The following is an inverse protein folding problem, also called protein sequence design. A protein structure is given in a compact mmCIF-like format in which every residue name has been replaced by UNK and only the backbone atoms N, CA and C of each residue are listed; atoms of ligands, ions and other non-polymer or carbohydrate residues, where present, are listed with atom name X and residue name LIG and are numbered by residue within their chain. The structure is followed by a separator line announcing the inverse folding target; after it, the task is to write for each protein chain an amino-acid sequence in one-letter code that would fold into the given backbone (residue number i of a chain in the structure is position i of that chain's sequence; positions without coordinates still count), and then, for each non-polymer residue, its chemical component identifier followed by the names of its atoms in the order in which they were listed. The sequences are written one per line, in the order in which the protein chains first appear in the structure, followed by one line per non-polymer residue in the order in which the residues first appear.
data_IF_041530967737
#
_entry.id   IF_041530967737
#
_cell.length_a   1.000
_cell.length_b   1.000
_cell.length_c   1.000
_cell.angle_alpha   90.00
_cell.angle_beta   90.00
_cell.angle_gamma   90.00
#
_symmetry.space_group_name_H-M   'P 1'
#
loop_
_entity.id
_entity.type
_entity.pdbx_description
1 polymer ?
#
# COMPACT_ATOMS: atom_id res chain seq x y z
N UNK A 1 -11.30 -3.57 -17.29
CA UNK A 1 -10.76 -2.56 -16.92
C UNK A 1 -9.07 -3.23 -15.99
N UNK A 2 -8.29 -3.64 -16.29
CA UNK A 2 -7.09 -4.02 -15.77
C UNK A 2 -6.88 -3.34 -14.38
N UNK A 3 -6.23 -3.90 -13.34
CA UNK A 3 -6.25 -3.66 -12.03
C UNK A 3 -5.12 -2.93 -12.31
N UNK A 4 -3.90 -2.75 -13.47
CA UNK A 4 -2.62 -2.05 -13.40
C UNK A 4 -2.84 -0.35 -13.57
N UNK A 5 -4.10 -0.25 -14.43
CA UNK A 5 -4.29 1.66 -14.06
C UNK A 5 -4.61 2.00 -12.76
N UNK A 6 -5.29 1.50 -12.17
CA UNK A 6 -5.69 1.53 -10.50
C UNK A 6 -4.50 1.98 -9.94
N UNK A 7 -3.64 1.43 -10.04
CA UNK A 7 -2.42 1.38 -9.38
C UNK A 7 -1.86 2.53 -9.86
N UNK A 8 -1.56 2.68 -11.01
CA UNK A 8 -1.05 4.48 -11.53
C UNK A 8 -1.46 5.13 -11.22
N UNK A 9 -2.82 5.10 -11.07
CA UNK A 9 -3.78 6.48 -10.20
C UNK A 9 -3.65 6.64 -8.75
N UNK A 10 -3.44 5.34 -8.51
CA UNK A 10 -3.59 5.57 -6.77
C UNK A 10 -2.54 6.27 -6.33
N UNK A 11 -1.04 6.28 -7.34
CA UNK A 11 0.22 7.05 -7.20
C UNK A 11 -0.18 8.33 -7.51
N UNK A 12 -0.62 8.77 -7.95
CA UNK A 12 -0.94 10.28 -7.83
C UNK A 12 -1.70 11.17 -6.66
N UNK A 13 -1.18 10.78 -5.68
CA UNK A 13 -1.59 11.25 -4.17
C UNK A 13 -3.19 11.28 -4.21
N UNK A 14 -3.49 10.58 -4.65
CA UNK A 14 -5.68 10.01 -4.33
C UNK A 14 -5.72 9.31 -3.27
N UNK A 15 -5.86 9.48 -2.29
CA UNK A 15 -6.10 8.98 -1.00
C UNK A 15 -7.34 8.67 -1.14
N UNK A 16 -8.46 9.03 -1.77
CA UNK A 16 -9.41 8.33 -2.34
C UNK A 16 -9.14 6.18 -2.92
N UNK A 17 -8.28 6.47 -3.62
CA UNK A 17 -7.54 5.46 -4.43
C UNK A 17 -7.28 4.19 -3.44
N UNK A 18 -6.43 5.18 -2.17
CA UNK A 18 -6.09 4.16 -1.12
C UNK A 18 -6.52 4.07 -0.25
N UNK A 19 -7.96 4.59 -0.23
CA UNK A 19 -8.90 4.50 1.38
C UNK A 19 -9.69 2.97 0.30
N UNK A 20 -9.97 2.92 -0.82
CA UNK A 20 -10.79 1.79 -1.16
C UNK A 20 -10.23 0.68 -1.43
N UNK A 21 -8.68 0.80 -1.65
CA UNK A 21 -7.94 -0.44 -1.43
C UNK A 21 -7.22 -0.54 -0.30
N UNK A 22 -7.52 -0.06 0.82
CA UNK A 22 -7.70 -0.75 2.22
C UNK A 22 -8.58 -1.18 2.53
N UNK A 23 -10.15 -0.75 2.17
CA UNK A 23 -11.52 -1.26 2.60
C UNK A 23 -11.84 -2.64 1.73
N UNK A 24 -11.25 -2.92 0.40
CA UNK A 24 -11.17 -4.16 -0.42
C UNK A 24 -10.23 -5.16 0.33
N UNK A 25 -8.98 -5.06 1.08
CA UNK A 25 -8.39 -5.58 1.75
C UNK A 25 -7.72 -5.91 3.30
N UNK A 26 -9.02 -5.11 4.13
CA UNK A 26 -9.20 -5.34 5.78
C UNK A 26 -9.22 -6.03 6.07
N UNK A 27 -10.54 -6.58 5.59
CA UNK A 27 -11.15 -7.99 5.59
C UNK A 27 -9.95 -9.47 5.81
N UNK A 28 -9.19 -9.18 4.96
CA UNK A 28 -8.25 -10.20 4.54
C UNK A 28 -7.02 -10.15 5.18
N UNK A 29 -6.82 -8.61 5.38
CA UNK A 29 -5.56 -8.66 6.20
C UNK A 29 -5.88 -9.07 7.81
N UNK A 30 -6.71 -8.74 8.32
CA UNK A 30 -7.44 -9.09 9.47
C UNK A 30 -7.53 -10.75 9.49
N UNK A 31 -7.56 -11.31 8.93
CA UNK A 31 -7.93 -12.72 8.84
C UNK A 31 -6.41 -13.45 8.66
N UNK A 32 -5.73 -12.45 7.70
CA UNK A 32 -4.13 -13.34 8.52
C UNK A 32 -3.75 -12.76 9.20
N UNK A 33 -3.53 -11.68 10.13
CA UNK A 33 -3.21 -11.32 11.46
C UNK A 33 -3.47 -12.27 12.36
N UNK A 34 -4.86 -13.03 12.59
CA UNK A 34 -5.76 -14.20 13.40
C UNK A 34 -4.71 -14.94 13.22
N UNK A 35 -4.70 -15.47 11.68
CA UNK A 35 -3.80 -17.07 11.44
C UNK A 35 -2.54 -16.84 11.81
N UNK A 36 -1.58 -15.36 11.76
CA UNK A 36 -0.71 -15.90 12.74
C UNK A 36 -0.09 -15.79 13.99
N UNK A 37 -1.80 -15.33 14.76
CA UNK A 37 -1.46 -15.65 16.01
C UNK A 37 -1.67 -14.65 16.94
N UNK A 38 -1.92 -13.54 16.25
CA UNK A 38 -2.62 -12.01 17.27
C UNK A 38 -3.78 -12.09 17.34
N UNK A 39 -3.42 -11.67 19.25
CA UNK A 39 -4.63 -12.04 19.80
C UNK A 39 -5.48 -10.53 19.16
N UNK A 40 -7.35 -11.73 19.12
CA UNK A 40 -8.17 -10.72 18.52
C UNK A 40 -8.10 -9.50 18.96
N UNK A 41 -8.03 -9.05 20.34
CA UNK A 41 -8.04 -7.39 20.62
C UNK A 41 -7.01 -6.40 19.71
N UNK A 42 -5.94 -7.58 19.80
CA UNK A 42 -4.63 -6.32 19.08
C UNK A 42 -4.65 -6.30 17.47
N UNK A 43 -5.63 -7.21 16.85
CA UNK A 43 -5.82 -7.46 15.68
C UNK A 43 -6.37 -6.19 15.02
N UNK A 44 -7.04 -5.22 15.49
CA UNK A 44 -7.36 -3.93 14.39
C UNK A 44 -6.38 -3.08 14.65
N UNK A 45 -5.28 -2.85 15.65
CA UNK A 45 -4.02 -2.12 16.15
C UNK A 45 -2.83 -2.40 15.15
N UNK A 46 -2.29 -3.88 15.13
CA UNK A 46 -1.64 -4.68 13.74
C UNK A 46 -2.45 -4.62 12.48
N UNK A 47 -3.50 -4.75 11.98
CA UNK A 47 -4.10 -4.70 10.72
C UNK A 47 -3.66 -2.66 10.37
N UNK A 48 -4.17 -1.97 10.83
CA UNK A 48 -3.90 -0.26 10.94
C UNK A 48 -2.59 0.37 11.00
N UNK A 49 -1.35 -0.98 11.58
CA UNK A 49 -0.67 -0.30 11.27
C UNK A 49 0.34 -1.16 10.08
N UNK A 50 -0.08 -2.24 9.11
CA UNK A 50 0.46 -2.70 8.33
C UNK A 50 -0.04 -1.91 7.31
N UNK A 51 -1.48 -0.93 7.13
CA UNK A 51 -1.72 -0.52 6.16
C UNK A 51 -0.91 1.08 6.41
N UNK A 52 -0.46 2.03 7.49
CA UNK A 52 0.25 2.43 7.50
C UNK A 52 1.82 2.36 7.13
N UNK A 53 2.06 1.40 7.15
CA UNK A 53 3.58 0.82 6.65
C UNK A 53 3.69 0.59 5.44
N UNK A 54 2.33 0.13 4.51
CA UNK A 54 1.92 0.05 3.08
C UNK A 54 1.86 1.28 2.60
N UNK A 55 0.87 2.36 3.56
CA UNK A 55 0.72 3.84 2.43
C UNK A 55 2.23 4.58 2.51
N UNK A 56 3.58 4.16 3.61
CA UNK A 56 4.31 5.11 3.53
C UNK A 56 5.55 4.21 2.59
N UNK A 57 5.32 2.99 2.57
CA UNK A 57 6.08 2.43 1.33
C UNK A 57 5.48 2.66 -0.30
N UNK A 58 4.53 2.80 -0.56
CA UNK A 58 4.10 3.42 -1.40
C UNK A 58 4.68 4.76 -1.82
N UNK A 59 4.33 6.07 -1.05
CA UNK A 59 4.62 6.77 -1.37
C UNK A 59 6.39 7.16 -1.47
N UNK A 60 6.99 6.74 -0.65
CA UNK A 60 8.65 6.12 -0.92
C UNK A 60 9.09 5.87 -2.02
N UNK A 61 8.31 4.39 -2.54
CA UNK A 61 8.65 4.53 -3.98
C UNK A 61 8.69 5.21 -5.14
N UNK A 62 7.83 6.28 -4.95
CA UNK A 62 7.51 7.59 -5.62
C UNK A 62 8.78 8.37 -6.06
N UNK A 63 9.14 8.35 -4.68
CA UNK A 63 10.43 9.27 -4.49
C UNK A 63 12.05 8.76 -5.18
N UNK A 64 12.44 7.47 -4.63
CA UNK A 64 13.19 7.19 -4.83
C UNK A 64 13.98 6.82 -6.24
N UNK A 65 12.89 6.64 -7.16
CA UNK A 65 13.11 6.43 -8.89
C UNK A 65 12.20 6.99 -9.45
N UNK A 66 12.55 8.40 -10.07
CA UNK A 66 12.21 9.11 -11.05
C UNK A 66 13.50 10.17 -11.09
N UNK A 67 14.61 9.99 -10.55
CA UNK A 67 15.65 10.71 -11.25
C UNK A 67 16.80 9.71 -10.91
N UNK A 68 16.94 8.63 -11.70
CA UNK A 68 17.80 8.67 -13.15
C UNK A 68 17.81 7.76 -13.86
N UNK A 69 17.02 7.68 -14.74
CA UNK A 69 16.83 6.59 -16.28
C UNK A 69 17.37 7.30 -17.17
N UNK A 70 18.30 7.23 -17.83
CA UNK A 70 18.51 7.41 -19.46
C UNK A 70 18.73 8.75 -20.07
N UNK A 71 20.28 9.14 -20.26
CA UNK A 71 20.91 9.14 -21.50
C UNK A 71 22.30 10.50 -21.62
N UNK A 72 23.20 9.29 -21.88
CA UNK A 72 24.29 10.19 -23.01
C UNK A 72 25.94 10.53 -21.58
N UNK A 73 26.76 9.97 -22.12
CA UNK A 73 28.04 10.19 -22.65
C UNK A 73 28.58 11.65 -21.74
N UNK A 74 29.77 11.41 -21.69
CA UNK A 74 31.18 11.04 -22.18
C UNK A 74 31.88 9.65 -21.69
#
# INVERSE_FOLDING_TARGET
MPVKELIAKAQSEDLESYSLLIQLHHRTVEKFTFQCGVHVHDIPDVTQEVFIKLYRFLHQFNHERFTTCYIKLP
#
